data_IF_535342523664
#
_entry.id   IF_535342523664
#
_cell.length_a   1.000
_cell.length_b   1.000
_cell.length_c   1.000
_cell.angle_alpha   90.00
_cell.angle_beta   90.00
_cell.angle_gamma   90.00
#
_symmetry.space_group_name_H-M   'P 1'
#
loop_
_entity.id
_entity.type
_entity.pdbx_description
1 polymer ?
#
# COMPACT_ATOMS: atom_id res chain seq x y z
N UNK A 1 -0.01 -11.96 52.79
CA UNK A 1 -0.05 -10.51 52.69
C UNK A 1 -0.05 -10.48 51.05
N UNK A 2 -1.39 -9.44 50.97
CA UNK A 2 -1.67 -9.13 49.34
C UNK A 2 -0.93 -8.11 49.13
N UNK A 3 -0.63 -7.56 48.22
CA UNK A 3 -0.02 -6.59 47.31
C UNK A 3 -0.42 -6.63 45.95
N UNK A 4 -1.38 -6.62 45.45
CA UNK A 4 -2.13 -6.00 44.16
C UNK A 4 -2.14 -4.53 44.10
N UNK A 5 -0.71 -4.08 43.44
CA UNK A 5 -0.83 -2.70 42.75
C UNK A 5 -1.13 -2.71 41.64
N UNK A 6 -1.88 -2.12 41.20
CA UNK A 6 -3.00 -1.85 39.67
C UNK A 6 -1.71 -1.11 38.84
N UNK A 7 -1.91 -1.90 37.89
CA UNK A 7 -0.90 -1.54 36.42
C UNK A 7 -1.15 -0.17 36.50
N UNK A 8 -0.49 1.25 36.31
CA UNK A 8 -0.35 2.49 35.93
C UNK A 8 -1.29 2.51 34.39
N UNK A 9 -2.60 3.21 34.45
CA UNK A 9 -2.99 3.40 33.07
C UNK A 9 -1.76 4.05 31.94
N UNK A 10 -2.38 3.83 30.53
CA UNK A 10 -1.52 4.59 29.29
C UNK A 10 -1.20 5.85 29.24
N UNK A 11 -0.38 6.20 29.15
CA UNK A 11 -0.10 7.63 29.58
C UNK A 11 -0.69 8.73 28.28
N UNK A 12 -1.52 9.21 28.68
CA UNK A 12 -2.49 10.79 28.22
C UNK A 12 -1.57 10.67 27.01
N UNK A 13 -2.68 10.23 25.72
CA UNK A 13 -2.37 11.16 24.42
C UNK A 13 -2.70 12.46 24.15
N UNK A 14 -2.51 13.54 25.53
CA UNK A 14 -3.37 14.65 25.31
C UNK A 14 -2.72 15.47 24.51
N UNK A 15 -1.70 15.58 24.54
CA UNK A 15 -0.93 17.00 23.97
C UNK A 15 -0.55 17.17 22.79
N UNK A 16 -0.78 16.28 22.22
CA UNK A 16 0.33 16.74 20.44
C UNK A 16 -0.40 16.99 19.53
N UNK A 17 -1.69 17.43 19.80
CA UNK A 17 -2.49 17.90 19.37
C UNK A 17 -2.68 19.56 18.82
N UNK A 18 -1.84 19.81 18.87
CA UNK A 18 -2.00 21.54 18.99
C UNK A 18 -0.62 22.22 18.77
N UNK A 19 0.20 21.44 17.89
CA UNK A 19 1.66 22.10 17.27
C UNK A 19 1.67 22.04 15.92
N UNK A 20 1.02 21.26 15.40
CA UNK A 20 1.00 21.54 13.97
C UNK A 20 -0.18 23.16 13.35
N UNK A 21 0.91 23.87 14.25
CA UNK A 21 0.69 25.67 13.39
C UNK A 21 1.53 25.24 11.92
N UNK A 22 0.11 25.99 10.88
CA UNK A 22 0.28 26.03 9.49
C UNK A 22 1.92 25.94 9.52
N UNK A 23 2.64 24.91 9.06
CA UNK A 23 3.40 24.32 7.83
C UNK A 23 3.16 25.18 6.77
N UNK A 24 3.87 26.36 6.64
CA UNK A 24 4.15 26.87 5.22
C UNK A 24 4.62 26.43 4.11
N UNK A 25 3.93 25.95 3.30
CA UNK A 25 4.19 25.09 2.27
C UNK A 25 5.31 25.85 1.21
N UNK A 26 6.73 25.39 1.40
CA UNK A 26 7.80 26.37 0.20
C UNK A 26 7.19 25.72 -1.29
N UNK A 27 7.83 26.67 -1.93
CA UNK A 27 7.80 26.27 -3.61
C UNK A 27 7.98 25.02 -4.04
N UNK A 28 9.63 24.89 -2.93
CA UNK A 28 10.65 23.62 -3.33
C UNK A 28 10.57 22.17 -2.43
N UNK A 29 9.13 22.21 -1.68
CA UNK A 29 9.01 21.54 -0.47
C UNK A 29 8.80 20.14 -0.95
N UNK A 30 8.84 19.16 -1.14
CA UNK A 30 7.73 17.35 -1.82
C UNK A 30 6.73 17.35 0.07
N UNK A 31 5.87 17.65 -0.73
CA UNK A 31 4.61 17.05 0.29
C UNK A 31 4.32 15.63 0.33
N UNK A 32 3.88 15.33 1.38
CA UNK A 32 3.46 13.81 1.54
C UNK A 32 2.30 13.80 2.23
N UNK A 33 1.27 13.20 1.47
CA UNK A 33 0.11 13.23 2.39
C UNK A 33 -0.81 11.57 1.52
N UNK A 34 -1.84 11.22 2.66
CA UNK A 34 -2.48 10.44 2.05
C UNK A 34 -4.60 11.01 2.11
N UNK A 35 -5.11 10.29 1.16
CA UNK A 35 -6.34 10.69 1.04
C UNK A 35 -7.16 9.85 1.31
N UNK A 36 -6.45 8.26 1.66
CA UNK A 36 -6.64 7.33 2.41
C UNK A 36 -5.98 6.43 3.01
N UNK A 37 -6.57 5.51 4.28
CA UNK A 37 -5.69 4.70 4.48
C UNK A 37 -4.59 4.76 6.24
N UNK A 38 -4.80 5.77 6.24
CA UNK A 38 -4.43 6.45 7.22
C UNK A 38 -5.50 6.11 9.00
N UNK A 39 -4.97 4.96 9.78
CA UNK A 39 -5.87 4.92 10.74
C UNK A 39 -6.99 4.37 10.62
N UNK A 40 -6.81 3.89 9.40
CA UNK A 40 -8.16 2.52 8.70
C UNK A 40 -7.59 1.54 8.29
N UNK A 41 -7.93 0.54 7.84
CA UNK A 41 -7.89 -0.42 6.73
C UNK A 41 -8.91 -0.41 5.36
N UNK A 42 -7.71 -0.70 4.62
CA UNK A 42 -8.34 -0.18 3.13
C UNK A 42 -7.85 1.16 2.59
N UNK A 43 -8.74 1.85 1.56
CA UNK A 43 -8.78 3.04 0.66
C UNK A 43 -6.97 3.47 0.55
N UNK A 44 -6.37 2.58 0.38
CA UNK A 44 -4.90 3.00 0.56
C UNK A 44 -4.67 4.14 -0.77
N UNK A 45 -4.24 5.37 -0.41
CA UNK A 45 -3.96 6.07 -1.27
C UNK A 45 -2.66 7.12 -1.09
N UNK A 46 -1.63 7.24 -1.13
CA UNK A 46 -0.89 8.29 -0.86
C UNK A 46 -0.58 8.60 -1.81
N UNK A 47 0.07 10.01 -1.76
CA UNK A 47 0.52 11.15 -2.71
C UNK A 47 1.90 11.64 -2.21
N UNK A 48 2.92 11.77 -3.23
CA UNK A 48 3.89 12.56 -3.03
C UNK A 48 3.86 13.70 -4.26
N UNK A 49 4.11 14.60 -3.93
CA UNK A 49 3.95 16.32 -4.61
C UNK A 49 4.91 16.73 -4.56
N UNK A 50 5.72 17.21 -5.61
CA UNK A 50 6.81 18.06 -6.01
C UNK A 50 6.60 19.22 -6.71
N UNK A 51 6.47 20.63 -6.90
CA UNK A 51 6.71 21.06 -8.28
C UNK A 51 4.98 21.09 -9.14
N UNK A 52 5.19 20.47 -10.27
CA UNK A 52 4.16 20.11 -10.96
C UNK A 52 4.11 19.08 -11.15
N UNK A 53 4.63 18.04 -10.59
CA UNK A 53 4.16 16.35 -10.40
C UNK A 53 3.60 15.64 -9.15
N UNK A 54 3.15 14.73 -9.01
CA UNK A 54 2.35 14.43 -8.19
C UNK A 54 2.28 12.73 -8.41
N UNK A 55 3.54 11.82 -7.81
CA UNK A 55 3.71 10.70 -7.78
C UNK A 55 2.27 9.79 -6.71
N UNK A 56 1.16 9.18 -7.35
CA UNK A 56 0.49 8.63 -6.33
C UNK A 56 1.04 6.98 -6.11
N UNK A 57 0.84 6.51 -5.08
CA UNK A 57 0.93 5.24 -4.80
C UNK A 57 -0.36 4.63 -4.17
N UNK A 58 -0.72 3.42 -4.90
CA UNK A 58 -1.52 2.70 -4.78
C UNK A 58 -3.28 3.86 -4.81
N UNK A 59 -4.37 3.51 -5.20
CA UNK A 59 -5.90 3.44 -5.28
C UNK A 59 -6.76 2.75 -4.77
N UNK A 60 -6.92 2.21 -3.63
CA UNK A 60 -7.93 1.17 -3.22
C UNK A 60 -9.10 1.98 -2.98
N UNK A 61 -10.02 0.67 -2.45
CA UNK A 61 -10.95 0.98 -1.39
C UNK A 61 -11.36 0.01 -0.47
N UNK A 62 -12.26 0.70 0.40
CA UNK A 62 -13.10 0.07 1.49
C UNK A 62 -14.09 -0.64 1.71
N UNK A 63 -14.31 -1.94 1.87
CA UNK A 63 -15.90 -2.51 2.05
C UNK A 63 -16.68 -1.82 3.15
N UNK A 64 -17.87 -1.56 2.11
CA UNK A 64 -18.67 -0.84 3.35
C UNK A 64 -18.72 -1.80 4.62
N UNK A 65 -19.25 -1.14 5.54
CA UNK A 65 -19.49 -1.98 6.85
C UNK A 65 -21.05 -2.14 7.11
N UNK A 66 -21.65 -3.32 7.64
CA UNK A 66 -22.45 -3.99 7.31
C UNK A 66 -24.26 -3.24 7.69
N UNK A 67 -23.93 -1.79 8.59
CA UNK A 67 -24.24 -0.92 8.36
C UNK A 67 -25.09 -0.43 7.25
N UNK A 68 -24.29 -0.03 6.44
CA UNK A 68 -24.26 0.66 5.38
C UNK A 68 -24.95 -0.27 3.88
N UNK A 69 -26.14 -0.45 3.65
CA UNK A 69 -26.86 -1.29 3.51
C UNK A 69 -27.02 -0.42 1.74
N UNK A 70 -26.70 -1.19 0.83
CA UNK A 70 -26.52 -0.78 -0.75
C UNK A 70 -25.55 0.12 -1.04
N UNK A 71 -24.42 -0.19 -0.29
CA UNK A 71 -22.73 0.21 -0.98
C UNK A 71 -22.41 -0.65 -1.10
N UNK A 72 -21.54 -0.53 -1.89
CA UNK A 72 -20.45 -1.51 -2.83
C UNK A 72 -19.29 -1.34 -2.40
N UNK A 73 -19.13 0.02 -2.45
CA UNK A 73 -17.21 0.36 -1.88
C UNK A 73 -17.28 1.83 -1.43
N UNK A 74 -16.37 2.18 -0.57
CA UNK A 74 -15.79 3.29 0.04
C UNK A 74 -14.67 3.80 -0.62
N UNK A 75 -14.62 4.96 -1.02
CA UNK A 75 -13.58 5.16 -1.89
C UNK A 75 -12.87 6.60 -1.08
N UNK A 76 -11.66 6.92 -1.51
CA UNK A 76 -11.37 8.20 -1.14
C UNK A 76 -11.74 9.18 -1.81
N UNK A 77 -11.95 10.48 -0.99
CA UNK A 77 -11.81 11.77 -1.73
C UNK A 77 -11.02 11.91 -2.86
N UNK A 78 -11.05 12.26 -3.81
CA UNK A 78 -10.54 12.44 -5.01
C UNK A 78 -9.98 14.08 -5.25
N UNK A 79 -10.75 14.99 -4.36
CA UNK A 79 -11.02 16.74 -4.32
C UNK A 79 -9.67 17.32 -4.74
N UNK A 80 -8.85 16.60 -3.98
CA UNK A 80 -7.11 17.52 -3.88
C UNK A 80 -6.76 17.33 -5.74
N UNK A 81 -6.79 15.83 -5.67
CA UNK A 81 -6.32 16.00 -7.07
C UNK A 81 -7.25 16.19 -8.49
N UNK A 82 -8.13 16.29 -8.20
CA UNK A 82 -8.71 16.99 -9.00
C UNK A 82 -8.91 18.67 -9.13
N UNK A 83 -8.79 19.27 -8.38
CA UNK A 83 -8.05 20.70 -8.46
C UNK A 83 -6.71 20.77 -8.71
N UNK A 84 -6.24 19.83 -8.81
CA UNK A 84 -4.58 20.25 -9.31
C UNK A 84 -4.77 19.33 -10.87
N UNK A 85 -5.49 19.03 -11.53
CA UNK A 85 -5.56 17.88 -12.17
C UNK A 85 -4.65 18.87 -13.59
N UNK A 86 -4.47 19.73 -13.80
CA UNK A 86 -2.75 20.14 -14.64
C UNK A 86 -1.94 19.64 -14.18
N UNK A 87 -1.32 19.11 -12.56
CA UNK A 87 -0.15 18.68 -12.61
C UNK A 87 -0.38 17.34 -13.19
N UNK A 88 1.41 16.67 -13.45
CA UNK A 88 1.37 15.61 -13.96
C UNK A 88 1.51 14.63 -13.00
N UNK A 89 0.59 13.17 -13.44
CA UNK A 89 0.51 12.26 -12.48
C UNK A 89 0.28 11.29 -13.09
N UNK A 90 1.07 10.41 -12.23
CA UNK A 90 1.46 8.76 -12.17
C UNK A 90 0.90 8.24 -10.96
N UNK A 91 0.08 6.94 -11.72
CA UNK A 91 -0.03 5.92 -10.47
C UNK A 91 1.09 4.78 -9.90
N UNK A 92 1.68 4.14 -9.03
CA UNK A 92 2.26 3.15 -9.26
C UNK A 92 1.51 2.49 -8.37
N UNK A 93 1.58 0.87 -7.87
CA UNK A 93 1.13 -0.11 -7.74
C UNK A 93 1.93 -0.97 -6.84
N UNK A 94 1.83 -1.14 -5.73
CA UNK A 94 2.41 -2.12 -4.35
C UNK A 94 2.12 -3.74 -4.95
N UNK A 95 0.62 -4.00 -4.81
CA UNK A 95 0.47 -5.17 -5.31
C UNK A 95 -0.88 -5.07 -5.39
N UNK A 96 -1.66 -6.64 -6.13
CA UNK A 96 -2.92 -6.28 -6.57
C UNK A 96 -4.30 -6.68 -5.67
N UNK A 97 -4.20 -6.25 -4.18
CA UNK A 97 -5.11 -6.60 -3.85
C UNK A 97 -6.15 -5.46 -3.85
N UNK A 98 -7.66 -5.55 -3.41
CA UNK A 98 -8.95 -4.59 -3.89
C UNK A 98 -8.59 -2.93 -3.09
N UNK A 99 -7.78 -3.20 -1.69
CA UNK A 99 -7.62 -2.30 -1.05
C UNK A 99 -6.46 -1.11 -1.79
N UNK A 100 -5.93 -1.80 -2.43
CA UNK A 100 -4.84 -1.07 -3.15
C UNK A 100 -5.09 -0.65 -4.65
N UNK A 101 -5.87 -1.09 -5.26
CA UNK A 101 -6.65 -1.61 -6.85
C UNK A 101 -8.11 -1.00 -7.17
N UNK A 102 -8.78 -1.19 -5.99
CA UNK A 102 -10.66 -1.40 -6.14
C UNK A 102 -10.67 0.11 -6.48
N UNK A 103 -10.07 1.50 -6.10
CA UNK A 103 -10.46 2.61 -6.29
C UNK A 103 -10.01 3.12 -7.64
N UNK A 104 -9.16 2.49 -8.73
CA UNK A 104 -8.75 2.70 -9.74
C UNK A 104 -9.51 3.01 -10.58
N UNK A 105 -10.90 2.77 -11.34
CA UNK A 105 -12.02 2.83 -11.84
C UNK A 105 -12.17 4.44 -11.40
N UNK A 106 -12.53 4.95 -10.40
CA UNK A 106 -13.05 5.64 -9.67
C UNK A 106 -12.42 7.10 -9.78
N UNK A 107 -11.36 6.76 -9.60
CA UNK A 107 -10.01 8.07 -9.66
C UNK A 107 -9.50 8.34 -11.03
N UNK A 108 -9.94 7.49 -12.16
CA UNK A 108 -9.44 7.42 -13.31
C UNK A 108 -10.64 8.26 -14.16
N UNK A 109 -11.79 8.30 -13.69
CA UNK A 109 -13.16 8.97 -13.79
C UNK A 109 -13.15 10.73 -13.88
N UNK A 110 -12.57 11.34 -12.99
CA UNK A 110 -12.13 12.20 -12.69
C UNK A 110 -10.82 13.07 -12.14
N UNK A 111 -10.00 12.33 -12.46
CA UNK A 111 -8.31 12.57 -12.47
C UNK A 111 -7.81 12.05 -13.08
N UNK A 112 -6.81 13.08 -14.30
CA UNK A 112 -5.87 12.59 -15.41
C UNK A 112 -4.80 12.10 -15.08
N UNK A 113 -4.55 10.91 -15.18
CA UNK A 113 -3.60 9.97 -14.56
C UNK A 113 -2.71 9.68 -16.04
N UNK A 114 -1.49 10.18 -16.82
CA UNK A 114 -0.50 9.85 -17.59
C UNK A 114 -0.79 7.93 -17.72
N UNK A 115 0.43 7.24 -16.36
CA UNK A 115 0.36 5.98 -16.62
C UNK A 115 0.02 5.46 -15.59
N UNK A 116 -0.30 4.34 -15.48
CA UNK A 116 -0.11 3.20 -14.11
C UNK A 116 1.04 2.59 -14.05
N UNK A 117 1.86 2.63 -13.26
CA UNK A 117 2.93 1.45 -13.12
C UNK A 117 2.63 0.30 -12.50
N UNK A 118 2.56 -0.93 -12.38
CA UNK A 118 2.22 -2.18 -11.65
C UNK A 118 2.72 -3.30 -11.82
N UNK A 119 2.88 -4.09 -10.94
CA UNK A 119 3.07 -5.71 -11.42
C UNK A 119 2.25 -6.57 -11.71
N UNK A 120 3.06 -6.83 -12.44
CA UNK A 120 2.35 -8.29 -13.78
C UNK A 120 1.21 -8.65 -13.29
N UNK A 121 1.03 -9.07 -11.74
CA UNK A 121 -0.66 -9.70 -11.55
C UNK A 121 -1.25 -8.95 -11.40
N UNK A 122 -0.74 -7.27 -10.76
CA UNK A 122 -1.64 -6.29 -10.62
C UNK A 122 -2.36 -5.75 -11.91
N UNK A 123 -1.18 -6.02 -12.98
CA UNK A 123 -1.86 -5.51 -14.02
C UNK A 123 -2.68 -6.41 -14.72
N UNK A 124 -2.95 -7.35 -14.49
CA UNK A 124 -3.78 -8.21 -15.37
C UNK A 124 -4.88 -8.16 -14.33
N UNK A 125 -5.14 -8.12 -13.38
CA UNK A 125 -6.58 -7.74 -12.06
C UNK A 125 -7.09 -6.40 -12.64
N UNK A 126 -6.10 -5.38 -12.73
CA UNK A 126 -6.57 -4.16 -13.20
C UNK A 126 -7.25 -4.24 -14.34
N UNK A 127 -6.44 -4.22 -15.78
CA UNK A 127 -6.87 -4.78 -16.68
C UNK A 127 -8.40 -5.25 -16.81
N UNK A 128 -9.06 -6.25 -16.56
CA UNK A 128 -10.09 -6.90 -16.01
C UNK A 128 -11.07 -5.85 -15.03
N UNK A 129 -10.23 -5.10 -14.35
CA UNK A 129 -11.34 -4.16 -13.64
C UNK A 129 -11.46 -2.92 -14.63
N UNK A 130 -10.82 -2.80 -15.50
CA UNK A 130 -10.72 -1.54 -16.72
C UNK A 130 -11.88 -1.70 -17.76
N UNK A 131 -12.08 -3.12 -18.09
CA UNK A 131 -12.58 -4.10 -19.22
C UNK A 131 -14.43 -3.92 -18.46
N UNK A 132 -14.50 -4.11 -17.18
CA UNK A 132 -15.70 -4.28 -16.49
C UNK A 132 -16.66 -2.75 -16.57
N UNK A 133 -15.57 -1.81 -16.23
CA UNK A 133 -15.80 -0.25 -16.00
C UNK A 133 -16.06 0.68 -17.45
N UNK A 134 -15.81 -0.14 -18.91
CA UNK A 134 -15.23 0.44 -19.95
C UNK A 134 -14.20 1.55 -19.95
N UNK A 135 -12.52 1.49 -19.28
CA UNK A 135 -12.11 2.40 -19.05
C UNK A 135 -10.64 1.93 -19.70
N UNK A 136 -10.51 0.72 -20.48
CA UNK A 136 -9.17 0.11 -20.84
C UNK A 136 -8.30 0.92 -21.93
N UNK A 137 -9.38 2.15 -22.43
CA UNK A 137 -8.81 3.26 -23.39
C UNK A 137 -7.95 3.84 -23.07
N UNK A 138 -8.09 4.25 -21.29
CA UNK A 138 -8.48 5.87 -20.48
C UNK A 138 -6.83 6.17 -20.28
N UNK A 139 -5.40 5.37 -20.17
CA UNK A 139 -4.66 4.87 -19.33
C UNK A 139 -3.73 4.39 -19.90
N UNK A 140 -2.34 4.40 -19.80
CA UNK A 140 -1.38 3.70 -20.11
C UNK A 140 -1.24 2.43 -19.19
N UNK A 141 -0.63 1.27 -19.69
CA UNK A 141 -0.18 0.49 -17.95
C UNK A 141 0.64 0.15 -18.74
N UNK A 142 1.92 0.23 -17.66
CA UNK A 142 3.16 -0.41 -17.76
C UNK A 142 3.44 -1.47 -17.03
N UNK A 143 4.04 -2.64 -17.00
CA UNK A 143 3.95 -3.62 -16.22
C UNK A 143 5.53 -3.23 -15.58
N UNK A 144 6.02 -3.61 -13.91
CA UNK A 144 7.29 -3.25 -13.40
C UNK A 144 7.47 -4.23 -12.59
N UNK A 145 8.58 -4.74 -12.20
CA UNK A 145 9.39 -5.33 -11.30
C UNK A 145 10.28 -5.12 -9.99
N UNK A 146 10.69 -5.16 -9.37
CA UNK A 146 12.61 -5.02 -8.71
C UNK A 146 13.17 -4.75 -9.13
N UNK A 147 13.49 -4.65 -10.40
CA UNK A 147 14.89 -4.26 -11.38
C UNK A 147 14.05 -3.03 -12.36
N UNK A 148 12.98 -2.40 -12.21
CA UNK A 148 12.74 -1.28 -12.69
C UNK A 148 13.01 0.13 -11.52
N UNK A 149 12.72 1.18 -13.13
CA UNK A 149 12.74 2.23 -12.26
C UNK A 149 11.41 3.28 -13.08
N UNK A 150 11.35 4.22 -12.45
CA UNK A 150 10.42 5.56 -12.94
C UNK A 150 11.28 6.30 -12.40
N UNK A 151 11.66 7.47 -13.98
CA UNK A 151 11.90 8.60 -13.73
C UNK A 151 11.30 10.00 -13.68
N UNK A 152 10.79 10.66 -12.95
CA UNK A 152 10.16 11.56 -13.14
C UNK A 152 11.37 13.45 -13.03
N UNK A 153 10.68 14.12 -13.16
CA UNK A 153 11.58 15.64 -12.98
C UNK A 153 12.18 15.50 -11.57
N UNK A 154 11.55 15.06 -10.78
CA UNK A 154 12.09 15.89 -9.05
C UNK A 154 11.69 14.35 -8.60
N UNK A 155 10.81 12.88 -9.40
CA UNK A 155 11.03 12.08 -8.14
C UNK A 155 11.84 10.79 -9.10
N UNK A 156 12.76 10.28 -8.51
CA UNK A 156 13.08 8.85 -8.86
C UNK A 156 12.65 7.79 -8.21
N UNK A 157 11.93 6.99 -8.57
CA UNK A 157 10.91 5.42 -7.62
C UNK A 157 11.71 4.39 -8.43
N UNK A 158 12.13 3.52 -7.69
CA UNK A 158 12.79 2.12 -7.33
C UNK A 158 11.94 1.70 -6.56
N UNK A 159 12.47 -0.15 -7.00
CA UNK A 159 11.20 -1.22 -6.01
C UNK A 159 12.38 -2.43 -5.23
N UNK A 160 11.12 -3.04 -4.95
CA UNK A 160 12.42 -3.97 -3.73
C UNK A 160 10.74 -5.12 -3.66
N UNK A 161 11.17 -6.57 -3.78
CA UNK A 161 10.17 -7.71 -3.62
C UNK A 161 10.15 -7.08 -2.19
N UNK A 162 8.81 -7.68 -1.65
CA UNK A 162 7.97 -7.72 -0.21
C UNK A 162 7.82 -9.21 -0.05
N UNK A 163 7.23 -9.76 1.17
CA UNK A 163 6.38 -10.91 1.20
C UNK A 163 4.82 -10.52 1.33
N UNK A 164 3.77 -10.72 1.19
CA UNK A 164 2.79 -10.84 1.18
C UNK A 164 1.57 -11.76 0.63
N UNK A 165 0.25 -11.93 0.95
CA UNK A 165 -0.62 -12.75 0.82
C UNK A 165 -0.82 -13.21 -0.97
N UNK A 166 -0.30 -12.09 -2.00
CA UNK A 166 -0.63 -11.92 -3.03
C UNK A 166 0.79 -12.19 -3.90
N UNK A 167 0.66 -13.02 -4.80
CA UNK A 167 2.20 -12.48 -5.86
C UNK A 167 2.71 -11.48 -6.40
N UNK A 168 4.00 -11.15 -6.28
CA UNK A 168 4.64 -9.77 -6.78
C UNK A 168 4.44 -8.31 -6.18
N UNK A 169 4.38 -9.04 -5.11
CA UNK A 169 4.36 -7.31 -4.25
C UNK A 169 5.65 -7.12 -3.85
N UNK A 170 5.12 -5.33 -3.98
CA UNK A 170 6.24 -4.24 -4.26
C UNK A 170 6.39 -3.31 -2.73
N UNK A 171 7.58 -3.32 -2.50
CA UNK A 171 7.93 -2.06 -2.11
C UNK A 171 8.43 -0.86 -2.64
N UNK A 172 8.39 0.22 -2.56
CA UNK A 172 8.83 1.34 -3.29
C UNK A 172 9.86 2.48 -2.15
N UNK A 173 10.62 2.89 -3.05
CA UNK A 173 11.99 3.96 -2.63
C UNK A 173 11.88 4.64 -3.43
N UNK A 174 11.37 6.41 -2.97
CA UNK A 174 10.80 7.24 -3.88
C UNK A 174 12.25 7.84 -3.42
N UNK A 175 12.88 8.26 -4.21
CA UNK A 175 13.98 9.38 -3.84
C UNK A 175 13.43 11.04 -4.43
N UNK A 176 12.90 11.82 -3.60
CA UNK A 176 12.81 13.33 -3.21
C UNK A 176 13.99 14.16 -3.68
N UNK A 177 13.65 15.63 -4.00
CA UNK A 177 14.69 16.66 -3.84
C UNK A 177 14.76 17.24 -2.48
N UNK A 178 14.27 16.32 -1.60
CA UNK A 178 13.95 16.98 0.10
C UNK A 178 14.16 15.75 1.08
N UNK A 179 14.50 14.67 0.26
CA UNK A 179 14.77 13.19 1.06
C UNK A 179 14.27 12.31 0.25
N UNK A 180 14.68 10.69 1.02
CA UNK A 180 14.32 9.65 0.51
C UNK A 180 13.53 8.83 1.32
N UNK A 181 12.43 8.58 0.30
CA UNK A 181 11.46 7.97 1.07
C UNK A 181 11.10 6.40 0.98
N UNK A 182 10.67 5.45 1.75
CA UNK A 182 10.12 4.07 1.48
C UNK A 182 9.01 4.14 2.03
N UNK A 183 8.11 3.13 1.43
CA UNK A 183 6.78 2.92 1.27
C UNK A 183 6.83 1.18 1.07
N UNK A 184 6.67 0.27 2.05
CA UNK A 184 6.40 -1.17 2.29
C UNK A 184 5.44 -1.69 1.47
N UNK A 185 4.34 -1.12 1.06
CA UNK A 185 3.11 -1.43 0.66
C UNK A 185 2.70 -2.87 2.09
N UNK A 186 1.99 -3.55 1.70
CA UNK A 186 1.74 -4.79 2.73
C UNK A 186 2.76 -5.70 2.80
N UNK A 187 3.01 -5.99 3.67
CA UNK A 187 4.51 -7.13 3.63
C UNK A 187 4.21 -8.04 5.45
N UNK A 188 5.05 -8.62 5.01
CA UNK A 188 5.24 -9.52 6.42
C UNK A 188 6.78 -9.89 6.08
N UNK A 189 7.28 -10.73 7.41
CA UNK A 189 8.86 -11.11 7.58
C UNK A 189 8.69 -12.45 7.29
N UNK A 190 9.02 -13.50 6.32
CA UNK A 190 9.27 -14.72 6.44
C UNK A 190 10.30 -15.04 5.56
N UNK A 191 10.69 -15.98 6.43
CA UNK A 191 11.70 -16.31 5.59
C UNK A 191 12.15 -17.87 4.98
N UNK A 192 10.31 -18.48 4.73
CA UNK A 192 10.43 -19.47 4.19
C UNK A 192 9.05 -19.35 3.41
N UNK A 193 8.75 -18.32 2.44
CA UNK A 193 7.75 -18.18 1.97
C UNK A 193 7.19 -19.07 0.61
N UNK A 194 6.39 -19.38 0.41
CA UNK A 194 6.29 -20.36 -0.62
C UNK A 194 6.68 -19.66 -2.39
N UNK A 195 6.54 -18.22 -2.22
CA UNK A 195 6.97 -17.53 -3.55
C UNK A 195 8.49 -17.33 -3.11
N UNK A 196 8.52 -15.76 -4.07
CA UNK A 196 9.59 -15.50 -3.96
C UNK A 196 10.47 -14.50 -2.84
N UNK A 197 11.70 -14.27 -2.01
CA UNK A 197 12.06 -13.72 -1.06
C UNK A 197 11.98 -12.69 -0.97
N UNK A 198 11.83 -11.62 0.30
CA UNK A 198 11.80 -10.34 0.03
C UNK A 198 13.37 -9.98 0.08
N UNK A 199 13.46 -8.62 -0.84
CA UNK A 199 14.52 -8.65 -0.81
C UNK A 199 15.45 -7.86 0.24
N UNK A 200 15.77 -8.79 1.15
CA UNK A 200 16.67 -8.20 2.59
C UNK A 200 17.48 -7.46 1.94
N UNK A 201 18.60 -7.91 1.39
CA UNK A 201 20.14 -6.87 0.70
C UNK A 201 19.72 -5.41 0.46
N UNK A 202 18.56 -5.07 -0.48
CA UNK A 202 17.88 -4.03 -0.65
C UNK A 202 17.69 -3.36 0.42
N UNK A 203 16.99 -3.91 1.50
CA UNK A 203 16.43 -3.34 2.37
C UNK A 203 17.36 -3.11 3.81
N UNK A 204 18.56 -3.71 3.78
CA UNK A 204 19.87 -3.38 4.53
C UNK A 204 20.32 -2.69 3.81
N UNK A 205 20.84 -2.09 2.16
CA UNK A 205 21.28 -1.34 2.07
C UNK A 205 20.79 0.02 2.04
N UNK A 206 19.25 0.40 1.65
CA UNK A 206 18.18 1.31 2.38
C UNK A 206 18.84 1.87 3.82
N UNK A 207 18.67 1.42 4.53
CA UNK A 207 19.31 1.53 6.01
C UNK A 207 20.77 1.82 5.98
N UNK A 208 21.79 1.10 5.03
CA UNK A 208 23.35 2.03 5.18
C UNK A 208 22.51 3.55 4.69
N UNK A 209 22.32 3.71 3.38
CA UNK A 209 22.26 5.42 2.47
C UNK A 209 21.35 5.95 3.27
N UNK A 210 20.29 5.27 4.24
CA UNK A 210 19.57 6.54 5.26
C UNK A 210 18.28 6.85 4.55
N UNK A 211 17.12 6.38 4.93
CA UNK A 211 16.14 6.87 4.83
C UNK A 211 15.16 8.18 5.96
N UNK A 212 15.01 9.18 4.99
CA UNK A 212 14.41 10.06 5.85
C UNK A 212 12.94 10.08 6.42
N UNK A 213 11.85 9.16 5.18
CA UNK A 213 10.50 9.12 5.99
C UNK A 213 10.36 7.70 5.61
N UNK A 214 9.82 6.49 6.44
CA UNK A 214 9.20 5.09 6.45
C UNK A 214 8.07 4.88 6.58
N UNK A 215 7.50 4.97 5.87
CA UNK A 215 5.78 4.43 5.28
C UNK A 215 5.63 3.11 5.32
N UNK A 216 5.14 2.78 6.91
CA UNK A 216 5.31 0.71 6.85
C UNK A 216 3.64 0.26 7.11
N UNK A 217 3.32 -0.35 6.86
CA UNK A 217 1.99 -1.29 7.06
C UNK A 217 2.24 -1.68 8.73
N UNK A 218 0.98 -1.18 8.90
CA UNK A 218 0.76 -1.65 10.53
C UNK A 218 -0.03 -2.48 11.22
N UNK A 219 -0.78 -3.32 9.87
CA UNK A 219 -2.70 -3.63 10.26
C UNK A 219 -2.68 -4.96 11.33
N UNK A 220 -1.37 -5.79 11.81
CA UNK A 220 -1.22 -6.47 12.65
C UNK A 220 0.13 -5.84 14.28
N UNK A 221 0.45 -4.75 14.12
CA UNK A 221 1.28 -4.05 15.08
C UNK A 221 0.65 -4.21 16.45
N UNK A 222 -0.72 -4.71 16.93
CA UNK A 222 -1.36 -4.70 18.13
C UNK A 222 -0.74 -6.36 18.09
N UNK A 223 -0.92 -7.40 17.49
CA UNK A 223 -0.71 -8.47 17.76
C UNK A 223 0.58 -8.97 18.43
N UNK A 224 0.18 -9.23 19.96
CA UNK A 224 1.39 -9.96 20.54
C UNK A 224 1.01 -11.71 19.85
N UNK A 225 2.26 -12.01 19.13
CA UNK A 225 2.91 -13.10 18.60
C UNK A 225 3.34 -13.20 17.38
N UNK A 226 4.24 -14.03 16.81
CA UNK A 226 4.44 -14.45 15.17
C UNK A 226 3.45 -15.01 14.41
N UNK A 227 3.56 -14.26 13.16
CA UNK A 227 3.35 -15.19 11.95
C UNK A 227 3.57 -16.48 12.00
N UNK A 228 3.15 -17.70 11.34
CA UNK A 228 3.22 -19.08 10.98
C UNK A 228 4.14 -18.52 9.72
N UNK A 229 5.23 -19.72 9.25
CA UNK A 229 5.67 -19.35 7.73
C UNK A 229 4.82 -20.07 7.19
N UNK A 230 4.73 -19.61 5.79
CA UNK A 230 3.70 -19.90 4.59
C UNK A 230 4.10 -21.25 4.49
N UNK A 231 5.36 -21.64 4.42
CA UNK A 231 6.15 -23.10 3.94
C UNK A 231 5.26 -24.16 5.38
N UNK A 232 4.88 -24.09 6.30
CA UNK A 232 4.21 -24.14 7.54
C UNK A 232 3.18 -24.37 7.43
N UNK A 233 2.16 -23.58 7.37
CA UNK A 233 0.79 -23.36 6.52
C UNK A 233 0.49 -24.53 5.36
N UNK A 234 1.36 -24.60 4.44
CA UNK A 234 1.29 -25.19 3.14
C UNK A 234 1.19 -26.51 3.57
N UNK A 235 2.78 -27.17 4.06
CA UNK A 235 2.51 -28.39 5.26
C UNK A 235 1.11 -28.82 5.72
N UNK A 236 0.77 -28.04 6.48
CA UNK A 236 -0.40 -28.59 7.55
C UNK A 236 -1.38 -28.37 6.88
N UNK A 237 -1.81 -27.44 5.57
CA UNK A 237 -3.11 -27.57 4.82
C UNK A 237 -2.76 -29.55 3.75
N UNK A 238 -1.31 -29.83 3.58
CA UNK A 238 -0.73 -30.91 2.94
C UNK A 238 -1.79 -32.02 3.29
N UNK A 239 -1.39 -31.54 4.78
CA UNK A 239 -1.63 -32.70 6.17
C UNK A 239 -3.36 -33.39 5.83
N UNK A 240 -3.78 -32.13 6.21
CA UNK A 240 -5.65 -32.17 6.53
C UNK A 240 -5.98 -32.62 5.11
N UNK A 241 -5.50 -32.26 4.02
CA UNK A 241 -5.67 -32.80 2.73
C UNK A 241 -5.57 -34.36 2.52
N UNK A 242 -4.55 -35.26 3.46
CA UNK A 242 -4.52 -36.16 3.05
C UNK A 242 -4.70 -37.14 4.45
N UNK A 243 -5.46 -36.65 4.94
CA UNK A 243 -6.40 -37.42 6.56
C UNK A 243 -7.80 -37.11 6.20
N UNK A 244 -8.40 -36.20 5.64
CA UNK A 244 -9.70 -35.68 4.90
C UNK A 244 -9.81 -36.72 4.00
N UNK A 245 -11.30 -37.92 4.60
CA UNK A 245 -12.13 -38.99 4.19
C UNK A 245 -13.33 -38.59 3.27
N UNK A 246 -13.61 -37.28 4.22
CA UNK A 246 -14.93 -36.65 3.11
C UNK A 246 -14.71 -35.30 2.39
N UNK A 247 -15.56 -34.66 2.39
CA UNK A 247 -15.35 -32.96 1.71
C UNK A 247 -14.45 -32.21 2.49
N UNK A 248 -13.59 -31.64 2.01
CA UNK A 248 -12.46 -30.30 2.31
C UNK A 248 -13.14 -28.89 1.62
N UNK A 249 -13.69 -28.13 2.75
CA UNK A 249 -14.01 -26.77 2.74
C UNK A 249 -12.95 -25.90 2.93
N UNK A 250 -12.11 -25.05 2.18
CA UNK A 250 -11.21 -24.29 2.52
C UNK A 250 -12.03 -23.12 2.05
N UNK A 251 -12.41 -22.59 3.56
CA UNK A 251 -12.86 -20.58 3.30
C UNK A 251 -11.60 -19.69 3.10
N UNK A 252 -11.79 -18.97 2.17
CA UNK A 252 -10.72 -18.07 1.95
C UNK A 252 -11.45 -16.38 1.22
N UNK A 253 -11.07 -15.27 0.84
CA UNK A 253 -11.17 -14.55 0.42
C UNK A 253 -9.78 -13.98 -0.49
#
# INVERSE_FOLDING_TARGET
MNSNQPMNAPHELGSFRNEYNKTTVEKNDTLVYAIGGLGEIGKNTYCFEHGNEILIVDAGVRFPEDNLLGVDYVIPDYGHLIKYNRKRKILVITHGHEDHIGGIPFLLRSVNIEAIYAPRFACALIRKKLEEHRLVKNVKMIEINDQSSINMKHFTVGFFNTIHSIPDSLGILINTPNGRIVETGDFKFDLTPVGLNADYQVMAYMGQIGVDLLMSDSTNSGVEDFSISEKKVAQEILEITRKCSGRLIVATF
#
